data_IF_896083885507
#
_entry.id   IF_896083885507
#
_cell.length_a   1.000
_cell.length_b   1.000
_cell.length_c   1.000
_cell.angle_alpha   90.00
_cell.angle_beta   90.00
_cell.angle_gamma   90.00
#
_symmetry.space_group_name_H-M   'P 1'
#
loop_
_entity.id
_entity.type
_entity.pdbx_description
1 polymer ?
#
# COMPACT_ATOMS: atom_id res chain seq x y z
N UNK A 1 -21.99 4.69 4.84
CA UNK A 1 -20.53 5.14 4.18
C UNK A 1 -19.71 5.74 5.10
N UNK A 2 -20.09 5.79 6.98
CA UNK A 2 -18.98 6.31 7.82
C UNK A 2 -18.61 4.87 8.20
N UNK A 3 -19.08 3.66 8.18
CA UNK A 3 -18.43 2.49 8.56
C UNK A 3 -17.23 2.15 7.95
N UNK A 4 -16.86 2.21 6.88
CA UNK A 4 -15.19 2.04 6.55
C UNK A 4 -14.12 3.42 6.83
N UNK A 5 -14.17 4.17 7.14
CA UNK A 5 -13.49 5.26 7.52
C UNK A 5 -13.10 5.03 9.03
N UNK A 6 -14.05 4.18 9.20
CA UNK A 6 -13.40 3.70 11.31
C UNK A 6 -12.64 2.57 11.32
N UNK A 7 -13.14 1.63 10.08
CA UNK A 7 -12.00 0.20 10.62
C UNK A 7 -10.71 1.05 9.90
N UNK A 8 -10.23 1.66 9.20
CA UNK A 8 -8.89 2.27 8.59
C UNK A 8 -8.12 2.92 9.76
N UNK A 9 -8.90 4.07 10.51
CA UNK A 9 -8.86 4.34 11.74
C UNK A 9 -8.11 3.71 12.76
N UNK A 10 -9.00 2.25 13.56
CA UNK A 10 -8.99 1.73 14.76
C UNK A 10 -7.83 0.85 14.07
N UNK A 11 -7.51 0.46 12.71
CA UNK A 11 -6.21 -0.67 12.50
C UNK A 11 -4.92 -0.39 12.72
N UNK A 12 -5.15 1.08 11.51
CA UNK A 12 -3.46 2.04 11.99
C UNK A 12 -3.01 2.34 13.47
N UNK A 13 -4.61 2.81 14.04
CA UNK A 13 -3.88 3.32 15.59
C UNK A 13 -3.61 1.95 16.42
N UNK A 14 -4.06 0.77 16.58
CA UNK A 14 -3.78 -0.59 16.73
C UNK A 14 -2.15 -0.64 16.28
N UNK A 15 -1.96 -0.37 15.15
CA UNK A 15 -0.26 -1.01 14.71
C UNK A 15 0.41 0.03 15.35
N UNK A 16 0.11 1.44 15.15
CA UNK A 16 1.02 2.47 15.88
C UNK A 16 1.51 2.51 17.10
N UNK A 17 0.56 1.79 18.30
CA UNK A 17 0.05 1.66 19.48
C UNK A 17 1.04 0.33 19.86
N UNK A 18 0.84 -0.70 19.01
CA UNK A 18 1.98 -1.73 19.34
C UNK A 18 3.58 -1.34 18.56
N UNK A 19 3.58 -0.57 17.51
CA UNK A 19 5.39 -0.23 17.55
C UNK A 19 5.11 0.59 19.01
N UNK A 20 4.97 1.61 18.75
CA UNK A 20 5.13 1.95 20.53
C UNK A 20 5.38 1.48 21.72
N UNK A 21 4.61 0.42 21.74
CA UNK A 21 4.78 -0.78 23.02
C UNK A 21 6.18 -1.52 22.50
N UNK A 22 6.43 -1.69 21.37
CA UNK A 22 7.35 -3.20 21.28
C UNK A 22 8.63 -1.74 21.51
N UNK A 23 9.00 -0.62 20.45
CA UNK A 23 9.72 0.25 21.11
C UNK A 23 10.24 0.51 22.30
N UNK A 24 9.16 0.53 23.31
CA UNK A 24 9.57 0.85 24.47
C UNK A 24 10.51 -0.11 25.52
N UNK A 25 9.83 -1.14 24.88
CA UNK A 25 10.46 -2.93 26.12
C UNK A 25 11.63 -2.90 25.35
N UNK A 26 12.32 -2.59 23.84
CA UNK A 26 13.54 -2.58 23.29
C UNK A 26 14.20 -1.45 24.00
N UNK A 27 13.57 -0.53 24.55
CA UNK A 27 14.71 0.85 24.82
C UNK A 27 14.95 -0.36 26.45
N UNK A 28 14.14 -0.13 27.36
CA UNK A 28 14.11 -0.86 28.76
C UNK A 28 15.42 -2.30 28.79
N UNK A 29 15.27 -3.16 27.75
CA UNK A 29 16.52 -4.18 27.56
C UNK A 29 17.42 -3.30 27.27
N UNK A 30 17.82 -2.53 26.76
CA UNK A 30 18.98 -2.01 26.00
C UNK A 30 19.57 -1.55 27.45
N UNK A 31 18.99 -0.49 27.85
CA UNK A 31 19.34 -0.25 29.35
C UNK A 31 20.01 -0.98 30.39
N UNK A 32 19.62 -1.99 30.45
CA UNK A 32 20.43 -3.04 31.44
C UNK A 32 22.06 -3.72 31.24
N UNK A 33 22.25 -3.61 30.29
CA UNK A 33 23.80 -4.24 29.77
C UNK A 33 25.01 -3.50 29.77
N UNK A 34 25.92 -3.85 30.33
CA UNK A 34 26.69 -3.09 30.47
C UNK A 34 27.95 -3.01 29.30
N UNK A 35 28.49 -2.12 28.86
CA UNK A 35 29.43 -1.56 27.90
C UNK A 35 30.20 -2.18 27.08
N UNK A 36 30.05 -3.47 26.59
CA UNK A 36 31.08 -4.11 25.21
C UNK A 36 29.64 -4.54 24.83
N UNK A 37 28.63 -5.33 25.25
CA UNK A 37 27.35 -6.10 24.54
C UNK A 37 26.29 -4.60 24.03
N UNK A 38 26.74 -3.36 24.76
CA UNK A 38 25.34 -2.70 23.94
C UNK A 38 25.82 -1.73 22.50
N UNK A 39 27.20 -2.14 21.94
CA UNK A 39 27.37 -1.62 21.00
C UNK A 39 27.22 -2.54 19.93
N UNK A 40 27.21 -4.15 19.94
CA UNK A 40 27.00 -4.77 19.16
C UNK A 40 25.65 -4.81 18.83
N UNK A 41 24.76 -5.36 19.98
CA UNK A 41 23.30 -5.40 20.23
C UNK A 41 22.81 -4.10 19.73
N UNK A 42 23.38 -2.26 19.98
CA UNK A 42 22.78 -1.71 19.12
C UNK A 42 22.81 -1.25 17.51
N UNK A 43 24.03 -2.26 17.37
CA UNK A 43 24.45 -2.53 15.71
C UNK A 43 23.20 -3.70 14.83
N UNK A 44 22.94 -4.93 15.87
CA UNK A 44 22.35 -5.56 15.41
C UNK A 44 20.49 -5.14 15.66
N UNK A 45 20.14 -4.83 16.50
CA UNK A 45 18.99 -4.37 16.85
C UNK A 45 18.83 -3.08 15.89
N UNK A 46 19.57 -2.20 15.78
CA UNK A 46 19.19 -1.37 14.17
C UNK A 46 19.17 -1.71 12.54
N UNK A 47 19.80 -2.82 12.62
CA UNK A 47 20.10 -3.27 11.41
C UNK A 47 18.35 -4.42 11.11
N UNK A 48 18.57 -4.93 12.28
CA UNK A 48 17.09 -5.82 12.05
C UNK A 48 15.71 -4.95 11.98
N UNK A 49 15.91 -3.35 12.45
CA UNK A 49 14.81 -2.61 11.81
C UNK A 49 14.86 -1.83 11.23
N UNK A 50 15.91 -1.46 9.85
CA UNK A 50 16.23 -1.16 9.11
C UNK A 50 15.35 -1.98 8.01
N UNK A 51 15.87 -3.83 8.21
CA UNK A 51 15.15 -4.74 7.37
C UNK A 51 13.80 -4.99 7.11
N UNK A 52 13.61 -4.65 8.61
CA UNK A 52 12.08 -5.09 9.37
C UNK A 52 10.83 -3.87 8.57
N UNK A 53 11.61 -2.26 8.38
CA UNK A 53 11.03 -1.24 7.57
C UNK A 53 10.67 -1.48 6.58
N UNK A 54 12.09 -2.16 5.90
CA UNK A 54 12.00 -2.26 4.11
C UNK A 54 10.58 -3.79 4.11
N UNK A 55 10.77 -4.74 4.71
CA UNK A 55 9.70 -5.74 4.95
C UNK A 55 7.86 -5.13 4.82
N UNK A 56 8.12 -3.83 5.59
CA UNK A 56 6.08 -3.33 6.09
C UNK A 56 6.40 -2.54 4.60
N UNK A 57 7.83 -2.13 4.57
CA UNK A 57 7.40 -1.30 2.83
C UNK A 57 6.62 -1.83 1.75
N UNK A 58 7.41 -3.15 1.72
CA UNK A 58 6.96 -4.35 0.33
C UNK A 58 6.14 -4.52 0.85
N UNK A 59 5.38 -5.07 1.96
CA UNK A 59 3.75 -5.33 1.79
C UNK A 59 3.09 -4.02 1.87
N UNK A 60 3.59 -2.84 2.12
CA UNK A 60 2.54 -1.74 1.57
C UNK A 60 2.36 -1.65 -0.17
N UNK A 61 3.31 -2.03 -0.37
CA UNK A 61 3.29 -1.73 -2.45
C UNK A 61 2.69 -2.75 -2.48
N UNK A 62 2.96 -3.59 -2.29
CA UNK A 62 1.80 -5.21 -2.48
C UNK A 62 0.38 -4.64 -2.46
N UNK A 63 0.06 -4.39 -1.02
CA UNK A 63 -1.50 -3.70 -0.79
C UNK A 63 -2.04 -2.49 -1.94
N UNK A 64 -0.90 -1.87 -2.56
CA UNK A 64 -1.08 -0.57 -3.32
C UNK A 64 -1.39 -0.97 -4.94
N UNK A 65 -0.59 -2.62 -5.27
CA UNK A 65 -0.43 -2.96 -5.88
C UNK A 65 -1.83 -3.67 -6.43
N UNK A 66 -2.44 -4.15 -5.18
CA UNK A 66 -4.07 -5.04 -5.18
C UNK A 66 -4.95 -4.03 -5.72
N UNK A 67 -4.91 -2.76 -4.91
CA UNK A 67 -5.70 -1.69 -5.06
C UNK A 67 -5.82 -1.21 -6.76
N UNK A 68 -4.52 -1.15 -7.14
CA UNK A 68 -4.63 -0.85 -8.56
C UNK A 68 -5.17 -1.71 -9.40
N UNK A 69 -5.10 -2.69 -9.17
CA UNK A 69 -5.66 -3.67 -10.30
C UNK A 69 -7.19 -3.82 -10.49
N UNK A 70 -7.38 -3.89 -8.64
CA UNK A 70 -9.24 -3.50 -8.97
C UNK A 70 -9.37 -2.63 -9.14
N UNK A 71 -9.07 -1.04 -9.28
CA UNK A 71 -9.47 0.04 -9.45
C UNK A 71 -9.08 0.27 -11.13
N UNK A 72 -8.68 -0.89 -11.92
CA UNK A 72 -8.04 -0.62 -13.36
C UNK A 72 -9.12 -1.64 -14.05
N UNK A 73 -9.49 -2.58 -13.40
CA UNK A 73 -10.82 -3.63 -13.93
C UNK A 73 -12.06 -2.94 -13.40
N UNK A 74 -12.77 -2.10 -12.72
CA UNK A 74 -13.70 -1.34 -12.25
C UNK A 74 -13.59 -0.26 -13.29
N UNK A 75 -12.39 0.90 -13.55
CA UNK A 75 -12.38 1.75 -14.50
C UNK A 75 -12.60 1.17 -15.89
N UNK A 76 -11.83 -0.51 -16.91
CA UNK A 76 -12.05 -0.90 -17.80
C UNK A 76 -13.77 -1.49 -17.84
N UNK A 77 -14.18 -1.93 -16.85
CA UNK A 77 -15.78 -2.19 -16.20
C UNK A 77 -16.64 -1.00 -17.18
N UNK A 78 -16.33 -0.05 -16.25
CA UNK A 78 -17.57 1.26 -16.53
C UNK A 78 -17.58 1.96 -17.78
N UNK A 79 -15.81 1.89 -18.46
CA UNK A 79 -15.75 2.57 -19.72
C UNK A 79 -16.59 1.47 -20.65
N UNK A 80 -16.35 0.59 -20.96
CA UNK A 80 -16.91 -0.49 -21.76
C UNK A 80 -18.24 -0.59 -22.02
N UNK A 81 -18.68 -0.35 -20.44
CA UNK A 81 -20.99 0.35 -20.60
C UNK A 81 -20.92 1.87 -20.62
N UNK A 82 -19.76 2.59 -20.95
CA UNK A 82 -20.00 3.84 -21.17
C UNK A 82 -20.39 4.61 -19.58
N UNK A 83 -20.00 4.44 -18.87
CA UNK A 83 -20.68 5.00 -17.57
C UNK A 83 -19.26 5.59 -17.22
N UNK A 84 -19.18 6.91 -16.58
CA UNK A 84 -18.12 7.98 -15.97
C UNK A 84 -17.68 7.14 -14.51
N UNK A 85 -16.26 6.80 -14.88
CA UNK A 85 -15.51 6.47 -13.60
C UNK A 85 -14.48 7.38 -12.77
N UNK A 86 -14.60 7.52 -11.79
CA UNK A 86 -13.79 8.46 -10.80
C UNK A 86 -13.13 7.50 -9.74
N UNK A 87 -11.94 7.92 -10.58
CA UNK A 87 -10.97 7.51 -8.70
C UNK A 87 -11.26 7.71 -7.61
N UNK A 88 -10.86 7.01 -6.41
CA UNK A 88 -10.73 7.70 -4.79
C UNK A 88 -9.75 8.35 -5.08
N UNK A 89 -8.62 7.82 -5.39
CA UNK A 89 -7.23 7.88 -5.56
C UNK A 89 -6.33 7.75 -6.89
N UNK A 90 -5.20 8.78 -7.14
CA UNK A 90 -4.16 8.42 -8.11
C UNK A 90 -4.91 8.48 -9.38
N UNK A 91 -4.46 8.48 -10.68
CA UNK A 91 -4.41 8.64 -11.86
C UNK A 91 -5.44 7.71 -12.79
N UNK A 92 -6.13 7.68 -13.44
CA UNK A 92 -6.88 6.57 -14.68
C UNK A 92 -6.62 7.30 -15.67
N UNK A 93 -6.24 6.74 -16.81
CA UNK A 93 -5.65 6.77 -18.06
C UNK A 93 -6.83 5.63 -18.82
N UNK A 94 -7.59 6.50 -19.71
CA UNK A 94 -8.69 5.32 -20.42
C UNK A 94 -8.62 5.20 -21.48
N UNK A 95 -8.45 4.31 -22.30
CA UNK A 95 -7.91 3.95 -23.60
C UNK A 95 -9.07 2.85 -24.87
N UNK A 96 -9.90 3.53 -25.64
CA UNK A 96 -10.70 2.77 -26.10
C UNK A 96 -10.40 2.44 -27.91
N UNK A 97 -10.05 1.11 -28.31
CA UNK A 97 -10.27 1.29 -29.97
C UNK A 97 -10.68 0.36 -30.50
N UNK A 98 -12.18 0.70 -30.09
CA UNK A 98 -13.36 0.85 -30.59
C UNK A 98 -14.14 -1.37 -30.53
N UNK A 99 -12.91 -1.68 -30.37
CA UNK A 99 -13.78 -3.03 -29.96
C UNK A 99 -13.04 -3.65 -28.15
N UNK A 100 -12.09 -2.81 -27.89
CA UNK A 100 -11.79 -3.11 -26.64
C UNK A 100 -11.28 -2.00 -25.66
N UNK A 101 -11.59 -1.87 -24.51
CA UNK A 101 -11.29 -0.73 -23.40
C UNK A 101 -10.32 -1.30 -22.45
N UNK A 102 -9.32 -0.63 -22.43
CA UNK A 102 -7.97 -0.41 -21.85
C UNK A 102 -8.11 0.75 -21.07
N UNK A 103 -8.12 0.33 -19.53
CA UNK A 103 -8.01 1.46 -18.28
C UNK A 103 -6.46 0.65 -17.74
N UNK A 104 -5.93 2.34 -17.72
CA UNK A 104 -4.22 1.90 -17.04
C UNK A 104 -4.57 2.88 -15.73
N UNK A 105 -4.21 2.38 -14.41
CA UNK A 105 -4.51 3.39 -13.30
C UNK A 105 -2.82 3.40 -12.91
N UNK A 106 -2.44 4.76 -12.30
CA UNK A 106 -1.00 5.00 -11.58
C UNK A 106 -1.37 5.40 -10.00
N UNK A 107 -0.74 4.70 -9.06
CA UNK A 107 -0.78 5.06 -7.90
C UNK A 107 0.56 5.35 -7.32
N UNK A 108 0.58 6.66 -6.86
CA UNK A 108 2.12 6.64 -6.19
C UNK A 108 2.32 5.81 -4.94
N UNK A 109 3.52 5.02 -4.65
CA UNK A 109 4.04 4.15 -3.12
C UNK A 109 4.72 4.84 -2.82
N UNK A 110 5.55 4.56 -1.93
CA UNK A 110 6.55 4.83 -0.71
C UNK A 110 8.06 4.29 -2.34
N UNK A 111 7.95 3.41 -2.63
CA UNK A 111 8.88 2.62 -3.73
C UNK A 111 9.01 3.09 -5.21
N UNK A 112 8.42 4.15 -5.35
CA UNK A 112 7.72 4.76 -6.59
C UNK A 112 6.69 4.71 -7.22
N UNK A 113 6.22 4.53 -8.05
CA UNK A 113 5.26 4.77 -9.08
C UNK A 113 4.18 3.41 -9.14
N UNK A 114 3.22 3.03 -9.07
CA UNK A 114 2.37 1.35 -9.27
C UNK A 114 1.83 1.73 -10.20
N UNK A 115 1.88 1.09 -11.48
CA UNK A 115 1.01 1.34 -12.69
C UNK A 115 0.49 -0.33 -13.04
N UNK A 116 -0.73 -0.64 -12.97
CA UNK A 116 -1.99 -1.32 -13.01
C UNK A 116 -2.70 -1.24 -14.56
N UNK A 117 -2.69 -2.25 -15.59
CA UNK A 117 -3.91 -2.03 -16.38
C UNK A 117 -4.77 -3.15 -16.55
N UNK A 118 -5.81 -3.06 -17.02
CA UNK A 118 -7.25 -3.97 -17.47
C UNK A 118 -7.41 -3.85 -18.36
N UNK A 119 -8.44 -4.72 -19.28
CA UNK A 119 -8.37 -4.73 -20.70
C UNK A 119 -9.62 -5.59 -20.68
N UNK A 120 -10.89 -4.88 -20.97
CA UNK A 120 -11.92 -5.18 -21.54
C UNK A 120 -12.94 -5.34 -22.88
N UNK A 121 -13.37 -6.34 -23.42
CA UNK A 121 -14.32 -5.76 -24.77
C UNK A 121 -15.43 -5.05 -24.65
N UNK A 122 -15.24 -3.90 -25.66
CA UNK A 122 -16.08 -3.05 -25.62
C UNK A 122 -17.65 -3.66 -26.22
N UNK A 123 -18.75 -3.45 -25.42
CA UNK A 123 -19.80 -3.89 -25.48
C UNK A 123 -20.20 -3.07 -27.03
N UNK A 124 -20.63 -3.58 -28.23
CA UNK A 124 -21.68 -2.92 -29.17
C UNK A 124 -22.70 -2.57 -29.10
N UNK A 125 -22.89 -0.83 -29.28
CA UNK A 125 -24.00 -0.29 -29.25
C UNK A 125 -24.68 -0.78 -30.67
#
# INVERSE_FOLDING_TARGET
>A
MQHCKLYRSVYIKKLVEQFRRIIGHARDCVSNERGAATVETAFGVMSLLVVTMVLFGGLVAVGTRIAAIDAAGAAARAAAIGQPYTPRKGEVTIDNDGMMVTATVRYQSLFGDIVASATVLAEPR
#
